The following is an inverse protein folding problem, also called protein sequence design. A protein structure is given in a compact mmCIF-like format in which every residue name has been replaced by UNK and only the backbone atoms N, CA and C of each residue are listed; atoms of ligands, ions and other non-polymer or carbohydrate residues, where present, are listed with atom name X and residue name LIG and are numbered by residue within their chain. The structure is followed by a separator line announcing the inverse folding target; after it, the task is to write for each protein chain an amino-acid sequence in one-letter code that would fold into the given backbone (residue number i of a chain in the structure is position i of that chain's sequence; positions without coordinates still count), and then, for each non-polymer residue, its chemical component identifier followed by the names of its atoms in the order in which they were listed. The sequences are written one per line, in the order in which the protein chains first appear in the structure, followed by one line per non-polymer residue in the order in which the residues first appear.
data_IF_976719741206
#
_entry.id   IF_976719741206
#
_cell.length_a   1.000
_cell.length_b   1.000
_cell.length_c   1.000
_cell.angle_alpha   90.00
_cell.angle_beta   90.00
_cell.angle_gamma   90.00
#
_symmetry.space_group_name_H-M   'P 1'
#
loop_
_entity.id
_entity.type
_entity.pdbx_description
1 polymer ?
#
# COMPACT_ATOMS: atom_id res chain seq x y z
N UNK A 1 11.44 -9.53 7.68
CA UNK A 1 10.30 -9.82 8.79
C UNK A 1 9.54 -8.61 8.94
N UNK A 2 8.28 -8.63 8.63
CA UNK A 2 7.08 -7.39 8.64
C UNK A 2 6.77 -7.08 10.53
N UNK A 3 6.39 -6.04 10.84
CA UNK A 3 5.90 -6.06 11.98
C UNK A 3 4.76 -5.19 11.74
N UNK A 4 3.51 -5.44 11.57
CA UNK A 4 2.32 -4.65 11.37
C UNK A 4 1.90 -3.69 12.85
N UNK A 5 1.98 -4.41 13.60
CA UNK A 5 2.02 -3.68 14.76
C UNK A 5 2.66 -2.78 15.23
N UNK A 6 3.99 -3.37 15.49
CA UNK A 6 4.75 -2.28 15.99
C UNK A 6 4.94 -0.88 14.51
N UNK A 7 4.95 -1.05 13.58
CA UNK A 7 4.31 0.13 12.41
C UNK A 7 3.76 1.03 13.05
N UNK A 8 1.96 0.45 13.09
CA UNK A 8 0.89 1.14 13.87
C UNK A 8 1.60 1.77 14.90
N UNK A 9 1.83 1.44 16.25
CA UNK A 9 2.60 1.76 17.62
C UNK A 9 3.40 2.76 16.97
N UNK A 10 4.55 2.77 16.28
CA UNK A 10 5.19 3.73 15.57
C UNK A 10 4.40 5.21 15.18
N UNK A 11 4.03 4.67 14.06
CA UNK A 11 3.12 5.84 13.48
C UNK A 11 2.07 6.71 14.12
N UNK A 12 1.60 6.09 15.35
CA UNK A 12 0.68 6.42 16.06
C UNK A 12 1.15 7.27 17.44
N UNK A 13 2.50 7.19 17.68
CA UNK A 13 3.25 7.60 18.42
C UNK A 13 3.57 9.32 17.81
N UNK A 14 3.86 8.83 16.51
CA UNK A 14 3.74 10.54 16.05
C UNK A 14 3.12 10.92 15.22
N UNK A 15 2.15 10.66 16.07
CA UNK A 15 0.59 11.32 16.11
C UNK A 15 0.39 11.88 14.20
N UNK A 16 -0.02 11.06 12.99
CA UNK A 16 -0.36 11.01 12.06
C UNK A 16 -1.38 11.26 11.88
N UNK A 17 -1.39 11.81 10.79
CA UNK A 17 -2.71 12.63 10.48
C UNK A 17 -3.73 11.20 9.42
N UNK A 18 -3.32 10.28 8.68
CA UNK A 18 -3.24 9.59 7.20
C UNK A 18 -2.51 8.84 7.70
N UNK A 19 -2.52 7.61 7.44
CA UNK A 19 -1.67 6.25 6.36
C UNK A 19 -2.10 5.68 5.80
N UNK A 20 -0.73 5.98 4.27
CA UNK A 20 -1.61 5.29 3.22
C UNK A 20 -0.64 3.87 3.54
N UNK A 21 -1.43 2.35 3.08
CA UNK A 21 -0.61 1.30 2.48
C UNK A 21 -0.06 1.22 1.31
N UNK A 22 1.05 0.62 1.02
CA UNK A 22 1.48 0.88 -0.16
C UNK A 22 1.96 -0.82 -0.22
N UNK A 23 1.51 -1.62 -1.37
CA UNK A 23 2.13 -3.08 -1.32
C UNK A 23 2.41 -3.79 0.16
N UNK A 24 1.36 -3.55 0.90
CA UNK A 24 1.10 -4.88 2.03
C UNK A 24 0.54 -6.16 1.60
N UNK A 25 0.95 -7.13 2.26
CA UNK A 25 -0.39 -8.32 1.59
C UNK A 25 -1.77 -8.05 2.62
N UNK A 26 -2.34 -8.86 2.52
CA UNK A 26 -3.92 -8.84 3.19
C UNK A 26 -3.96 -9.10 4.44
N UNK A 27 -3.23 -9.79 5.24
CA UNK A 27 -2.81 -10.13 6.71
C UNK A 27 -2.15 -8.94 7.46
N UNK A 28 -1.22 -8.43 6.88
CA UNK A 28 -0.47 -7.63 7.30
C UNK A 28 -0.89 -6.03 7.31
N UNK A 29 -2.11 -5.80 6.08
CA UNK A 29 -2.90 -4.53 5.89
C UNK A 29 -4.19 -4.57 6.96
N UNK A 30 -4.59 -5.92 7.32
CA UNK A 30 -5.66 -5.77 8.40
C UNK A 30 -5.20 -5.59 9.47
N UNK A 31 -4.54 -6.17 10.13
CA UNK A 31 -3.76 -6.00 11.10
C UNK A 31 -3.00 -4.57 11.58
N UNK A 32 -2.58 -3.71 11.10
CA UNK A 32 -2.20 -3.15 10.87
C UNK A 32 -3.12 -1.47 10.99
N UNK A 33 -4.75 -1.57 9.90
CA UNK A 33 -5.26 -0.89 10.03
C UNK A 33 -6.26 -0.79 11.35
N UNK A 34 -6.66 -2.13 11.54
CA UNK A 34 -7.11 -2.37 13.00
C UNK A 34 -6.33 -1.75 13.96
N UNK A 35 -5.18 -1.48 13.86
CA UNK A 35 -4.44 -0.98 15.47
C UNK A 35 -3.68 0.72 15.03
N UNK A 36 -4.28 0.98 13.86
CA UNK A 36 -4.02 2.60 13.59
C UNK A 36 -5.20 3.00 14.41
N UNK A 37 -4.49 4.27 14.52
CA UNK A 37 -5.61 5.36 15.32
C UNK A 37 -5.75 6.18 14.70
N UNK A 38 -5.17 6.50 13.48
CA UNK A 38 -5.11 7.38 12.18
C UNK A 38 -5.96 6.94 11.21
N UNK A 39 -6.85 7.53 10.18
CA UNK A 39 -6.91 6.70 9.52
C UNK A 39 -6.58 6.33 8.47
N UNK A 40 -6.98 4.77 7.51
CA UNK A 40 -6.10 4.20 6.43
C UNK A 40 -6.29 4.32 5.69
N UNK A 41 -6.00 4.21 4.59
CA UNK A 41 -6.31 4.14 3.00
C UNK A 41 -5.01 3.27 2.38
N UNK A 42 -5.87 2.22 1.67
CA UNK A 42 -5.27 1.51 1.29
C UNK A 42 -4.82 1.92 -0.80
N UNK A 43 -3.51 2.44 -1.21
CA UNK A 43 -3.37 2.74 -2.25
C UNK A 43 -3.30 1.97 -3.19
N UNK A 44 -2.54 0.86 -2.92
CA UNK A 44 -2.07 -0.20 -3.46
C UNK A 44 -1.59 -1.26 -2.83
N UNK A 45 -2.70 -2.49 -3.28
CA UNK A 45 -2.70 -3.84 -2.62
C UNK A 45 -1.76 -4.93 -3.21
N UNK A 46 -0.60 -5.82 -1.81
CA UNK A 46 0.52 -5.98 -2.76
C UNK A 46 0.08 -7.47 -3.75
N UNK A 47 0.70 -7.23 -4.87
CA UNK A 47 0.29 -8.41 -5.98
C UNK A 47 1.05 -9.82 -5.95
N UNK A 48 0.98 -10.93 -5.88
CA UNK A 48 1.67 -11.48 -6.55
C UNK A 48 2.52 -11.75 -8.15
N UNK A 49 1.36 -11.51 -8.80
CA UNK A 49 1.11 -11.84 -10.15
C UNK A 49 3.01 -11.24 -10.86
N UNK A 50 2.62 -9.90 -9.75
CA UNK A 50 4.22 -9.22 -10.50
C UNK A 50 5.17 -9.43 -9.54
N UNK A 51 5.45 -10.14 -9.08
CA UNK A 51 6.75 -10.67 -8.15
C UNK A 51 6.60 -8.87 -6.84
N UNK A 52 5.67 -8.89 -6.37
CA UNK A 52 5.44 -8.07 -4.97
C UNK A 52 5.73 -6.95 -5.29
N UNK A 53 5.64 -6.18 -6.88
CA UNK A 53 5.51 -5.05 -7.65
C UNK A 53 4.67 -4.35 -7.90
N UNK A 54 3.35 -4.74 -7.03
CA UNK A 54 1.98 -4.66 -8.13
C UNK A 54 2.06 -3.30 -9.07
N UNK A 55 2.37 -1.83 -8.55
CA UNK A 55 3.17 -1.08 -9.30
C UNK A 55 3.74 -1.25 -10.79
N UNK A 56 4.24 -2.23 -11.08
CA UNK A 56 4.73 -2.21 -12.25
C UNK A 56 3.41 -2.54 -13.17
N UNK A 57 2.27 -2.92 -12.92
CA UNK A 57 1.32 -2.51 -13.89
C UNK A 57 1.22 -1.33 -14.85
N UNK A 58 1.29 -0.02 -13.76
CA UNK A 58 1.27 0.79 -14.24
C UNK A 58 2.06 2.05 -14.98
N UNK A 59 3.59 1.03 -14.70
CA UNK A 59 4.59 1.54 -15.62
C UNK A 59 5.30 0.46 -16.71
N UNK A 60 4.10 -0.17 -16.77
CA UNK A 60 4.21 -1.11 -18.18
C UNK A 60 4.12 -0.28 -19.77
N UNK A 61 5.10 -0.60 -20.48
CA UNK A 61 4.86 -0.08 -21.64
C UNK A 61 3.29 0.29 -22.26
N UNK A 62 2.72 -1.57 -22.17
CA UNK A 62 1.39 -1.34 -22.15
C UNK A 62 0.62 -0.27 -22.04
N UNK A 63 0.24 0.08 -20.57
CA UNK A 63 -0.63 0.84 -19.77
C UNK A 63 0.09 2.16 -19.87
N UNK A 64 1.33 2.10 -20.25
CA UNK A 64 1.85 4.03 -20.75
C UNK A 64 1.35 3.87 -22.38
N UNK A 65 1.60 2.89 -23.19
CA UNK A 65 0.85 3.47 -24.48
C UNK A 65 -0.77 3.82 -24.27
N UNK A 66 -1.65 3.27 -23.65
CA UNK A 66 -2.84 3.02 -23.38
C UNK A 66 -3.44 4.32 -23.29
N UNK A 67 -2.54 5.19 -21.84
CA UNK A 67 -3.27 5.83 -21.57
C UNK A 67 -2.46 7.24 -22.05
N UNK A 68 -1.27 7.33 -22.98
CA UNK A 68 -0.90 8.14 -23.86
C UNK A 68 -1.87 8.93 -24.84
N UNK A 69 -2.11 7.63 -25.30
CA UNK A 69 -2.83 7.56 -26.63
C UNK A 69 -4.29 7.97 -26.18
N UNK A 70 -4.91 8.21 -25.30
CA UNK A 70 -5.82 8.97 -24.84
C UNK A 70 -6.18 10.62 -24.47
N UNK A 71 -4.56 10.86 -24.16
CA UNK A 71 -4.52 12.39 -24.78
C UNK A 71 -4.50 13.00 -26.08
#
# INVERSE_FOLDING_TARGET
MCNPLGQASFLNRENTDLNIIIGLCIGHDLLFTEHSKAPVTTLVVKDRVLAHNPLGAIYSKYYQNKFSSEK
#
